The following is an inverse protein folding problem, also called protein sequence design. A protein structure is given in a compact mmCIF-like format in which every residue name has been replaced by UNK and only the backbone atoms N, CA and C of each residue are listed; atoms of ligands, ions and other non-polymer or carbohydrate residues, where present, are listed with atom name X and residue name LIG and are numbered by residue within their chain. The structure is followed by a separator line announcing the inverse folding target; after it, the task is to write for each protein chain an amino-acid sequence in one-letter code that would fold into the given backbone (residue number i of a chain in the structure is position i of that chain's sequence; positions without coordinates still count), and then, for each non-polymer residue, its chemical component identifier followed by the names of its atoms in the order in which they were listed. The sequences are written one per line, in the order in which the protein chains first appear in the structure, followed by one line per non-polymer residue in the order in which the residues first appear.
data_IF_561769169369
#
_entry.id   IF_561769169369
#
_cell.length_a   1.000
_cell.length_b   1.000
_cell.length_c   1.000
_cell.angle_alpha   90.00
_cell.angle_beta   90.00
_cell.angle_gamma   90.00
#
_symmetry.space_group_name_H-M   'P 1'
#
loop_
_entity.id
_entity.type
_entity.pdbx_description
1 polymer ?
#
# COMPACT_ATOMS: atom_id res chain seq x y z
N UNK A 1 -13.59 -58.70 -25.73
CA UNK A 1 -14.04 -59.23 -26.97
C UNK A 1 -13.40 -58.40 -27.58
N UNK A 2 -12.58 -58.78 -28.69
CA UNK A 2 -11.98 -57.71 -30.21
C UNK A 2 -11.33 -56.93 -30.09
N UNK A 3 -10.51 -55.99 -29.78
CA UNK A 3 -8.70 -56.23 -30.54
C UNK A 3 -9.09 -55.72 -31.55
N UNK A 4 -7.92 -55.72 -32.33
CA UNK A 4 -7.32 -54.94 -33.33
C UNK A 4 -7.22 -53.92 -34.28
N UNK A 5 -6.54 -53.32 -35.01
CA UNK A 5 -5.09 -52.04 -35.03
C UNK A 5 -5.15 -51.89 -36.77
N UNK A 6 -4.57 -50.36 -37.30
CA UNK A 6 -3.86 -50.23 -38.78
C UNK A 6 -4.66 -49.61 -39.06
N UNK A 7 -4.08 -48.39 -39.97
CA UNK A 7 -3.26 -47.71 -39.93
C UNK A 7 -2.59 -46.90 -41.21
N UNK A 8 -2.28 -45.49 -41.53
CA UNK A 8 -1.69 -45.29 -42.46
C UNK A 8 -2.89 -44.45 -43.65
N UNK A 9 -2.84 -43.91 -44.82
CA UNK A 9 -2.05 -42.75 -45.20
C UNK A 9 -2.41 -42.15 -46.09
N UNK A 10 -1.30 -40.99 -46.04
CA UNK A 10 -1.00 -40.58 -48.22
C UNK A 10 -2.09 -39.90 -48.91
N UNK A 11 -2.26 -38.67 -49.07
CA UNK A 11 -2.12 -37.54 -50.20
C UNK A 11 -3.70 -38.15 -51.29
N UNK A 12 -4.41 -36.92 -52.37
CA UNK A 12 -4.55 -36.86 -53.22
C UNK A 12 -5.59 -35.60 -53.64
N UNK A 13 -5.46 -35.02 -54.51
CA UNK A 13 -5.99 -33.75 -55.42
C UNK A 13 -7.78 -33.93 -56.35
N UNK A 14 -8.46 -33.74 -56.63
CA UNK A 14 -8.85 -32.74 -57.46
C UNK A 14 -9.41 -33.73 -58.60
N UNK A 15 -10.97 -32.91 -59.14
CA UNK A 15 -11.24 -33.56 -60.11
C UNK A 15 -11.71 -31.96 -61.11
N UNK A 16 -12.17 -32.35 -62.41
CA UNK A 16 -12.29 -31.41 -63.72
C UNK A 16 -13.13 -30.89 -64.54
N UNK A 17 -13.93 -29.92 -64.81
CA UNK A 17 -14.49 -29.49 -65.98
C UNK A 17 -15.35 -29.56 -67.07
N UNK A 18 -15.41 -29.35 -68.02
CA UNK A 18 -15.31 -28.05 -68.48
C UNK A 18 -16.28 -26.42 -68.40
N UNK A 19 -16.00 -25.79 -69.71
CA UNK A 19 -15.75 -25.34 -70.44
C UNK A 19 -15.54 -23.15 -70.77
N UNK A 20 -15.15 -22.94 -71.66
CA UNK A 20 -15.02 -23.37 -73.17
C UNK A 20 -15.15 -21.88 -73.95
N UNK A 21 -14.65 -20.90 -73.83
CA UNK A 21 -13.63 -19.71 -75.08
C UNK A 21 -14.96 -19.08 -75.58
N UNK A 22 -15.13 -17.93 -76.46
CA UNK A 22 -14.34 -16.63 -76.28
C UNK A 22 -14.52 -15.59 -77.62
N UNK A 23 -14.78 -14.17 -76.85
CA UNK A 23 -14.79 -12.96 -78.00
C UNK A 23 -15.11 -12.44 -79.41
N UNK A 24 -16.50 -11.87 -79.07
CA UNK A 24 -15.97 -10.50 -80.37
C UNK A 24 -16.59 -10.97 -81.84
N UNK A 25 -16.91 -9.98 -82.81
CA UNK A 25 -16.42 -8.45 -82.44
C UNK A 25 -17.38 -7.44 -83.27
N UNK A 26 -17.97 -6.26 -83.72
CA UNK A 26 -18.87 -5.13 -84.82
C UNK A 26 -20.24 -5.26 -85.05
N UNK A 27 -21.08 -4.53 -84.32
CA UNK A 27 -21.30 -3.64 -85.41
C UNK A 27 -21.85 -1.78 -84.86
N UNK A 28 -22.14 -0.97 -86.17
CA UNK A 28 -22.04 0.11 -85.61
C UNK A 28 -23.12 1.21 -86.33
N UNK A 29 -23.09 2.46 -86.28
CA UNK A 29 -24.40 2.97 -87.13
C UNK A 29 -23.62 4.51 -87.03
N UNK A 30 -24.17 5.53 -87.76
CA UNK A 30 -23.73 6.95 -87.77
C UNK A 30 -25.28 7.91 -88.20
N UNK A 31 -25.37 8.84 -87.59
CA UNK A 31 -26.33 9.89 -88.02
C UNK A 31 -26.76 10.59 -87.11
N UNK A 32 -27.64 11.90 -87.44
CA UNK A 32 -26.79 13.09 -87.52
C UNK A 32 -28.11 13.92 -86.62
N UNK A 33 -26.73 15.09 -86.65
CA UNK A 33 -27.46 16.41 -86.31
C UNK A 33 -28.62 17.18 -86.44
N UNK A 34 -28.97 17.89 -85.18
CA UNK A 34 -29.48 18.83 -84.95
C UNK A 34 -29.05 19.74 -84.05
N UNK A 35 -28.79 21.40 -84.37
CA UNK A 35 -28.40 22.53 -83.24
C UNK A 35 -29.28 23.75 -83.22
N UNK A 36 -30.15 23.98 -82.24
CA UNK A 36 -30.54 25.26 -81.93
C UNK A 36 -30.01 25.74 -80.47
N UNK A 37 -29.37 26.77 -80.69
CA UNK A 37 -29.38 27.73 -79.81
C UNK A 37 -29.27 27.37 -78.09
N UNK A 38 -28.72 27.91 -77.08
CA UNK A 38 -28.49 28.21 -76.07
C UNK A 38 -29.30 29.14 -75.31
N UNK A 39 -30.12 28.97 -74.35
CA UNK A 39 -30.68 30.04 -73.28
C UNK A 39 -29.19 30.09 -72.13
N UNK A 40 -29.02 31.17 -72.05
CA UNK A 40 -27.87 31.70 -71.30
C UNK A 40 -27.15 31.41 -69.83
N UNK A 41 -28.06 30.22 -69.49
CA UNK A 41 -27.63 29.84 -67.87
C UNK A 41 -26.03 29.92 -67.42
N UNK A 42 -26.41 31.35 -66.69
CA UNK A 42 -24.66 31.60 -65.59
C UNK A 42 -23.92 31.02 -65.22
N UNK A 43 -23.39 30.22 -65.38
CA UNK A 43 -22.43 28.89 -64.15
C UNK A 43 -21.46 29.83 -63.00
N UNK A 44 -21.16 31.16 -63.27
CA UNK A 44 -20.53 31.71 -62.38
C UNK A 44 -21.25 31.48 -60.53
N UNK A 45 -22.20 31.68 -60.34
CA UNK A 45 -22.98 31.39 -59.35
C UNK A 45 -22.71 30.10 -58.83
N UNK A 46 -22.70 28.86 -59.22
CA UNK A 46 -22.81 27.24 -58.75
C UNK A 46 -21.54 26.88 -58.32
N UNK A 47 -20.84 27.73 -58.88
CA UNK A 47 -19.10 27.59 -58.71
C UNK A 47 -18.69 27.62 -56.79
N UNK A 48 -18.99 28.66 -56.50
CA UNK A 48 -18.92 29.59 -55.72
C UNK A 48 -19.51 29.07 -54.76
N UNK A 49 -20.95 28.62 -54.94
CA UNK A 49 -22.08 27.99 -53.81
C UNK A 49 -21.33 26.34 -53.49
N UNK A 50 -20.59 25.56 -54.67
CA UNK A 50 -20.39 24.61 -54.09
C UNK A 50 -18.92 24.65 -53.63
N UNK A 51 -17.78 25.28 -53.66
CA UNK A 51 -16.92 25.81 -53.26
C UNK A 51 -17.40 26.06 -51.34
N UNK A 52 -18.04 27.05 -51.37
CA UNK A 52 -18.37 27.55 -49.75
C UNK A 52 -19.16 26.02 -49.16
N UNK A 53 -19.93 25.63 -49.72
CA UNK A 53 -20.56 24.30 -49.32
C UNK A 53 -19.01 23.55 -48.59
N UNK A 54 -18.26 23.11 -49.43
CA UNK A 54 -16.98 22.02 -49.28
C UNK A 54 -16.28 23.17 -48.29
N UNK A 55 -15.76 24.30 -47.93
CA UNK A 55 -15.56 25.00 -46.91
C UNK A 55 -16.00 24.72 -45.65
N UNK A 56 -17.57 24.94 -45.84
CA UNK A 56 -18.17 24.78 -44.83
C UNK A 56 -18.26 22.94 -43.90
N UNK A 57 -18.19 22.00 -44.81
CA UNK A 57 -18.32 20.73 -44.46
C UNK A 57 -16.72 20.82 -44.15
N UNK A 58 -15.48 21.06 -44.32
CA UNK A 58 -14.43 21.27 -44.12
C UNK A 58 -14.28 22.04 -42.69
N UNK A 59 -14.83 23.34 -42.42
CA UNK A 59 -14.65 23.58 -41.28
C UNK A 59 -15.36 22.93 -40.07
N UNK A 60 -16.33 22.66 -40.38
CA UNK A 60 -17.37 21.33 -39.65
C UNK A 60 -16.76 20.31 -39.17
N UNK A 61 -16.34 19.27 -40.04
CA UNK A 61 -15.57 18.52 -39.72
C UNK A 61 -14.12 18.68 -39.13
N UNK A 62 -13.02 20.03 -38.91
CA UNK A 62 -12.11 20.34 -38.36
C UNK A 62 -12.52 20.83 -37.06
N UNK A 63 -13.77 21.27 -36.76
CA UNK A 63 -14.30 21.80 -35.12
C UNK A 63 -14.98 20.77 -35.04
N UNK A 64 -16.34 19.76 -35.21
CA UNK A 64 -16.15 18.58 -34.92
C UNK A 64 -14.98 17.44 -34.18
N UNK A 65 -13.55 17.47 -35.14
CA UNK A 65 -12.47 16.81 -34.71
C UNK A 65 -11.71 17.22 -33.74
N UNK A 66 -11.81 18.69 -33.57
CA UNK A 66 -11.37 19.51 -32.49
C UNK A 66 -12.11 19.43 -31.02
N UNK A 67 -13.41 18.92 -31.37
CA UNK A 67 -14.47 18.84 -30.05
C UNK A 67 -13.65 17.29 -29.75
N UNK A 68 -13.64 15.93 -30.52
CA UNK A 68 -13.31 15.17 -29.95
C UNK A 68 -12.12 14.70 -29.58
N UNK A 69 -11.51 15.34 -30.05
CA UNK A 69 -9.97 15.76 -29.77
C UNK A 69 -9.61 16.29 -28.20
N UNK A 70 -10.45 17.34 -27.50
CA UNK A 70 -10.89 18.03 -26.07
C UNK A 70 -11.70 16.94 -25.44
N UNK A 71 -12.51 16.03 -26.14
CA UNK A 71 -13.41 15.36 -25.70
C UNK A 71 -12.44 13.44 -25.25
N UNK A 72 -11.26 13.59 -26.55
CA UNK A 72 -10.37 12.49 -26.14
C UNK A 72 -8.97 12.87 -24.67
N UNK A 73 -8.83 13.86 -25.03
CA UNK A 73 -8.06 14.78 -23.62
C UNK A 73 -9.01 14.39 -22.52
N UNK A 74 -9.88 14.60 -22.19
CA UNK A 74 -10.55 15.22 -21.46
C UNK A 74 -11.06 13.48 -20.79
N UNK A 75 -11.38 12.63 -21.99
CA UNK A 75 -11.76 11.42 -21.44
C UNK A 75 -10.28 10.56 -20.72
N UNK A 76 -8.71 10.75 -21.30
CA UNK A 76 -7.70 10.89 -20.37
C UNK A 76 -7.91 10.79 -19.31
N UNK A 77 -8.64 11.79 -18.62
CA UNK A 77 -8.82 12.10 -17.22
C UNK A 77 -10.13 11.67 -16.49
N UNK A 78 -11.18 11.64 -17.33
CA UNK A 78 -12.75 11.20 -16.79
C UNK A 78 -12.27 9.79 -16.41
N UNK A 79 -11.66 8.69 -17.00
CA UNK A 79 -11.79 6.69 -16.76
C UNK A 79 -10.45 6.86 -15.93
N UNK A 80 -9.74 7.54 -15.81
CA UNK A 80 -8.53 7.87 -14.33
C UNK A 80 -8.61 8.02 -13.56
N UNK A 81 -9.97 8.97 -13.45
CA UNK A 81 -10.27 9.60 -11.64
C UNK A 81 -11.55 8.92 -11.00
N UNK A 82 -11.79 7.97 -11.41
CA UNK A 82 -12.59 7.07 -10.62
C UNK A 82 -11.91 6.69 -10.06
N UNK A 83 -11.98 6.59 -8.84
CA UNK A 83 -11.17 5.83 -7.64
C UNK A 83 -11.39 4.13 -7.40
N UNK A 84 -10.86 3.29 -7.89
CA UNK A 84 -10.69 2.16 -7.62
C UNK A 84 -11.54 1.56 -6.46
N UNK A 85 -12.91 0.80 -6.41
CA UNK A 85 -12.78 0.28 -5.01
C UNK A 85 -11.81 -0.24 -4.00
N UNK A 86 -11.73 0.08 -3.23
CA UNK A 86 -10.51 -0.60 -2.05
C UNK A 86 -10.73 -2.01 -2.03
N UNK A 87 -11.57 -2.71 -2.16
CA UNK A 87 -11.74 -4.55 -2.42
C UNK A 87 -11.34 -4.92 -3.68
N UNK A 88 -11.10 -4.13 -4.79
CA UNK A 88 -10.20 -4.59 -5.86
C UNK A 88 -9.16 -4.41 -6.26
N UNK A 89 -8.11 -3.80 -5.32
CA UNK A 89 -7.19 -3.34 -4.89
C UNK A 89 -6.40 -4.31 -4.43
N UNK A 90 -5.49 -5.43 -4.81
CA UNK A 90 -4.42 -6.20 -4.44
C UNK A 90 -3.77 -6.14 -3.29
N UNK A 91 -2.93 -6.58 -2.32
CA UNK A 91 -1.60 -5.85 -1.64
C UNK A 91 -0.45 -5.40 -2.43
N UNK A 92 -0.01 -6.14 -3.56
CA UNK A 92 0.49 -6.03 -4.37
C UNK A 92 0.85 -4.69 -5.27
N UNK A 93 -0.59 -4.15 -5.34
CA UNK A 93 -0.72 -2.91 -5.88
C UNK A 93 -0.99 -2.16 -5.55
N UNK A 94 -1.12 -1.89 -4.42
CA UNK A 94 -0.67 -0.68 -2.97
C UNK A 94 0.35 -0.92 -2.75
N UNK A 95 1.32 -1.65 -2.30
CA UNK A 95 2.38 -1.87 -1.67
C UNK A 95 3.53 -0.63 -3.15
N UNK A 96 3.32 -1.16 -4.49
CA UNK A 96 4.47 -1.64 -5.54
C UNK A 96 4.10 0.40 -5.73
N UNK A 97 3.32 1.04 -4.79
CA UNK A 97 3.38 2.52 -4.69
C UNK A 97 4.59 3.42 -4.25
N UNK A 98 5.11 2.41 -3.71
CA UNK A 98 6.65 2.29 -2.61
C UNK A 98 6.65 3.46 -1.94
N UNK A 99 6.19 3.83 -1.02
CA UNK A 99 5.79 5.03 -0.10
C UNK A 99 4.82 4.46 1.09
N UNK A 100 4.51 3.36 1.29
CA UNK A 100 3.70 3.13 2.10
C UNK A 100 3.91 3.33 3.54
N UNK A 101 2.72 3.32 4.72
CA UNK A 101 3.09 3.23 6.29
C UNK A 101 2.61 1.72 6.21
N UNK A 102 3.51 0.68 6.63
CA UNK A 102 3.59 -0.77 6.83
C UNK A 102 3.39 -1.29 8.86
N UNK A 103 2.26 -1.90 9.05
CA UNK A 103 2.14 -2.50 10.46
C UNK A 103 2.31 -3.53 10.00
N UNK A 104 2.26 -4.36 11.65
CA UNK A 104 1.91 -6.23 11.44
C UNK A 104 1.63 -6.44 12.83
N UNK A 105 0.44 -7.04 12.62
CA UNK A 105 0.31 -8.14 13.70
C UNK A 105 0.20 -8.99 13.76
N UNK A 106 0.98 -10.25 14.13
CA UNK A 106 1.99 -11.07 13.83
C UNK A 106 1.14 -12.40 14.58
N UNK A 107 -0.38 -12.47 15.35
CA UNK A 107 -0.64 -13.26 16.14
C UNK A 107 -2.07 -13.51 15.67
N UNK A 108 -2.75 -14.07 15.88
CA UNK A 108 -4.35 -14.73 14.98
C UNK A 108 -5.52 -13.94 15.65
N UNK A 109 -5.08 -12.79 16.12
CA UNK A 109 -5.99 -11.58 16.75
C UNK A 109 -6.46 -10.69 14.98
N UNK A 110 -8.11 -11.23 15.20
CA UNK A 110 -8.87 -10.84 14.39
C UNK A 110 -9.47 -9.34 14.89
N UNK A 111 -9.52 -8.76 16.16
CA UNK A 111 -10.02 -7.43 16.57
C UNK A 111 -8.57 -6.57 16.63
N UNK A 112 -8.26 -5.71 15.77
CA UNK A 112 -6.84 -4.82 16.69
C UNK A 112 -7.45 -4.07 17.81
N UNK A 113 -6.27 -4.53 19.01
CA UNK A 113 -6.08 -3.48 20.12
C UNK A 113 -6.50 -2.34 19.77
N UNK A 114 -7.02 -1.04 21.16
CA UNK A 114 -7.27 0.19 20.49
C UNK A 114 -5.97 1.18 20.82
N UNK A 115 -4.87 0.41 20.95
CA UNK A 115 -3.60 1.02 21.09
C UNK A 115 -2.73 0.96 19.37
N UNK A 116 -3.11 -0.47 18.87
CA UNK A 116 -3.03 -0.76 17.39
C UNK A 116 -4.29 -0.05 16.14
N UNK A 117 -5.23 0.26 16.36
CA UNK A 117 -6.33 0.94 15.74
C UNK A 117 -5.71 2.80 16.11
N UNK A 118 -5.60 2.90 17.09
CA UNK A 118 -4.29 4.52 17.11
C UNK A 118 -3.36 4.26 16.24
N UNK A 119 -1.95 3.56 16.02
CA UNK A 119 -1.52 3.95 15.25
C UNK A 119 -1.50 3.89 14.34
N UNK A 120 -2.72 3.30 13.67
CA UNK A 120 -2.66 2.90 12.17
C UNK A 120 -3.94 4.53 11.70
N UNK A 121 -5.03 4.58 12.68
CA UNK A 121 -5.53 6.02 12.41
C UNK A 121 -4.70 7.15 12.30
N UNK A 122 -3.78 7.21 13.36
CA UNK A 122 -2.88 8.29 13.46
C UNK A 122 -1.90 8.37 12.24
N UNK A 123 -1.03 7.50 11.65
CA UNK A 123 -0.92 7.04 10.44
C UNK A 123 -1.87 7.87 9.71
N UNK A 124 -2.68 7.39 9.24
CA UNK A 124 -3.84 7.46 7.97
C UNK A 124 -4.12 9.05 8.20
N UNK A 125 -4.09 9.56 9.46
CA UNK A 125 -4.74 11.19 9.41
C UNK A 125 -3.30 12.10 9.03
N UNK A 126 -1.82 11.39 9.39
CA UNK A 126 -0.71 12.08 9.21
C UNK A 126 -0.43 12.12 7.71
N UNK A 127 -0.68 10.95 7.35
CA UNK A 127 0.47 10.41 5.52
C UNK A 127 -0.87 10.37 4.80
N UNK A 128 -1.31 11.35 4.49
CA UNK A 128 -3.40 11.58 3.35
C UNK A 128 -2.71 11.25 2.22
N UNK A 129 -1.81 11.17 1.74
CA UNK A 129 -1.17 11.04 0.38
C UNK A 129 -0.93 9.60 0.17
N UNK A 130 -0.77 8.87 1.52
CA UNK A 130 -0.18 7.40 1.23
C UNK A 130 -1.03 6.27 1.93
N UNK A 131 -0.95 4.59 1.65
CA UNK A 131 -1.47 4.09 2.12
C UNK A 131 -0.81 3.92 2.95
N UNK A 132 -1.69 3.33 4.11
CA UNK A 132 -1.28 2.82 4.79
C UNK A 132 -1.75 1.09 5.33
N UNK A 133 -0.81 0.21 5.89
CA UNK A 133 -1.05 -0.66 5.61
C UNK A 133 -0.78 -2.11 7.24
N UNK A 134 -2.10 -2.64 7.42
CA UNK A 134 -2.07 -3.43 8.66
C UNK A 134 -2.01 -5.00 7.74
N UNK A 135 -0.63 -5.47 7.92
CA UNK A 135 -1.12 -6.61 7.76
C UNK A 135 -1.19 -7.74 8.93
N UNK A 136 -2.09 -8.61 9.06
CA UNK A 136 -2.80 -9.38 10.10
C UNK A 136 -2.51 -11.17 9.92
N UNK A 137 -2.10 -11.80 10.57
CA UNK A 137 -2.00 -13.18 10.36
C UNK A 137 -3.16 -14.16 10.81
N UNK A 138 -3.99 -13.33 11.49
CA UNK A 138 -5.24 -14.08 11.58
C UNK A 138 -6.46 -14.15 10.67
N UNK A 139 -5.98 -13.02 9.83
CA UNK A 139 -6.95 -12.54 8.50
C UNK A 139 -6.65 -13.43 7.23
N UNK A 140 -7.59 -14.01 6.84
CA UNK A 140 -7.85 -14.54 5.59
C UNK A 140 -8.21 -14.05 4.29
N UNK A 141 -8.27 -14.92 3.28
CA UNK A 141 -9.16 -13.57 2.05
C UNK A 141 -10.26 -13.57 2.52
N UNK A 142 -11.27 -14.76 3.03
CA UNK A 142 -12.52 -14.65 3.24
C UNK A 142 -12.66 -13.73 3.71
N UNK A 143 -12.32 -13.40 5.03
CA UNK A 143 -12.46 -12.45 6.50
C UNK A 143 -12.14 -10.73 5.84
N UNK A 144 -11.28 -11.36 4.78
CA UNK A 144 -11.26 -9.69 4.06
C UNK A 144 -12.34 -9.14 3.14
N UNK A 145 -13.33 -10.17 2.85
CA UNK A 145 -14.73 -10.01 1.88
C UNK A 145 -15.64 -9.95 2.49
N UNK A 146 -16.03 -10.31 4.02
CA UNK A 146 -17.20 -9.94 4.62
C UNK A 146 -17.09 -8.74 5.59
N UNK A 147 -17.61 -7.55 4.86
CA UNK A 147 -17.91 -6.45 5.96
C UNK A 147 -18.65 -6.29 6.76
N UNK A 148 -19.51 -7.37 6.92
CA UNK A 148 -20.66 -7.35 8.29
C UNK A 148 -19.71 -7.79 9.46
N UNK A 149 -18.17 -8.10 9.62
CA UNK A 149 -17.73 -8.39 10.73
C UNK A 149 -18.00 -7.36 12.18
N UNK A 150 -18.48 -8.11 13.05
CA UNK A 150 -18.53 -7.09 14.35
C UNK A 150 -17.81 -6.90 14.72
N UNK A 151 -16.22 -7.17 14.36
CA UNK A 151 -15.29 -6.09 14.85
C UNK A 151 -15.33 -4.99 15.14
N UNK A 152 -15.39 -4.25 16.14
CA UNK A 152 -15.59 -2.36 15.98
C UNK A 152 -14.24 -1.57 15.17
N UNK A 153 -13.47 -2.17 15.52
CA UNK A 153 -12.02 -1.67 15.25
C UNK A 153 -11.41 -2.12 13.71
N UNK A 154 -11.80 -3.21 13.54
CA UNK A 154 -11.79 -3.65 12.15
C UNK A 154 -12.59 -3.39 11.14
N UNK A 155 -14.12 -2.34 11.61
CA UNK A 155 -15.04 -1.69 10.94
C UNK A 155 -14.51 0.04 10.66
N UNK A 156 -14.18 0.36 11.56
CA UNK A 156 -13.65 1.69 11.85
C UNK A 156 -11.98 1.67 10.69
N UNK A 157 -11.50 0.75 10.90
CA UNK A 157 -9.87 0.92 10.44
C UNK A 157 -10.41 1.00 8.83
N UNK A 158 -11.27 -0.35 8.36
CA UNK A 158 -11.63 -0.58 6.91
C UNK A 158 -12.56 0.81 6.18
N UNK A 159 -13.11 1.52 7.18
CA UNK A 159 -13.94 2.79 6.54
C UNK A 159 -12.87 4.05 5.73
N UNK A 160 -11.66 4.27 6.49
CA UNK A 160 -11.01 5.35 6.22
C UNK A 160 -10.20 5.16 5.12
N UNK A 161 -10.26 6.33 4.36
CA UNK A 161 -10.07 6.11 2.72
C UNK A 161 -8.94 5.45 2.32
N UNK A 162 -7.26 5.85 2.76
CA UNK A 162 -6.20 5.29 2.83
C UNK A 162 -5.75 4.04 3.54
N UNK A 163 -6.56 3.56 4.65
CA UNK A 163 -6.32 2.06 4.86
C UNK A 163 -6.57 0.97 4.51
N UNK A 164 -5.63 -0.12 4.34
CA UNK A 164 -5.96 -1.10 3.63
C UNK A 164 -5.63 -2.47 5.07
N UNK A 165 -6.58 -3.43 5.15
CA UNK A 165 -6.05 -5.07 6.03
C UNK A 165 -5.91 -5.90 5.31
N UNK A 166 -4.84 -6.44 5.19
CA UNK A 166 -4.49 -7.94 4.65
C UNK A 166 -4.15 -8.75 5.27
N UNK A 167 -4.15 -9.80 4.74
CA UNK A 167 -3.44 -11.27 5.48
C UNK A 167 -2.43 -11.07 4.99
N UNK A 168 -1.29 -11.59 6.43
CA UNK A 168 -0.37 -12.04 6.49
C UNK A 168 0.60 -13.22 5.85
N UNK A 169 0.34 -13.32 4.80
CA UNK A 169 0.82 -14.91 4.05
C UNK A 169 2.10 -14.57 4.62
N UNK A 170 3.11 -15.54 5.87
CA UNK A 170 4.91 -15.22 5.66
C UNK A 170 5.07 -15.79 4.59
N UNK A 171 5.18 -17.07 4.29
CA UNK A 171 5.69 -17.64 2.79
C UNK A 171 5.76 -16.76 1.57
N UNK A 172 4.68 -16.24 1.65
CA UNK A 172 4.53 -15.10 -0.02
C UNK A 172 5.41 -13.95 0.51
N UNK A 173 5.34 -13.41 1.62
CA UNK A 173 6.56 -12.59 2.16
C UNK A 173 7.65 -12.57 1.81
N UNK A 174 8.17 -14.11 2.58
CA UNK A 174 9.59 -14.13 2.34
C UNK A 174 9.92 -14.97 1.20
N UNK A 175 9.45 -15.43 0.16
CA UNK A 175 9.46 -15.65 -1.53
C UNK A 175 11.18 -14.48 -1.88
N UNK A 176 11.58 -15.08 -2.67
CA UNK A 176 13.03 -14.27 -3.20
C UNK A 176 13.71 -13.77 -2.46
N UNK A 177 13.74 -13.93 -0.93
CA UNK A 177 14.75 -13.20 0.18
C UNK A 177 15.07 -14.39 0.69
N UNK A 178 16.30 -14.65 1.76
CA UNK A 178 17.33 -14.76 2.43
C UNK A 178 16.41 -15.96 3.34
N UNK A 179 15.53 -15.27 3.72
CA UNK A 179 14.19 -15.64 5.00
C UNK A 179 13.53 -16.46 4.63
N UNK A 180 13.18 -17.10 3.65
CA UNK A 180 12.22 -18.55 3.05
C UNK A 180 12.55 -19.58 3.66
N UNK A 181 13.97 -20.09 2.93
CA UNK A 181 14.66 -20.95 3.62
C UNK A 181 15.01 -21.06 5.12
N UNK A 182 15.30 -20.22 5.94
CA UNK A 182 15.15 -19.90 7.56
C UNK A 182 13.95 -20.42 7.59
N UNK A 183 12.64 -19.99 7.06
CA UNK A 183 11.43 -19.61 7.61
C UNK A 183 10.91 -21.04 7.07
N UNK A 184 10.61 -22.13 6.29
CA UNK A 184 11.09 -23.26 6.00
C UNK A 184 11.70 -24.42 7.06
N UNK A 185 12.73 -24.16 7.18
CA UNK A 185 13.99 -25.04 8.33
C UNK A 185 13.34 -24.58 9.99
N UNK A 186 12.76 -23.37 10.20
CA UNK A 186 12.33 -22.91 11.48
C UNK A 186 11.38 -23.87 12.06
N UNK A 187 11.63 -24.60 13.49
CA UNK A 187 10.75 -24.97 14.27
C UNK A 187 9.61 -24.02 15.26
N UNK A 188 8.46 -23.68 14.32
CA UNK A 188 7.54 -22.28 15.31
C UNK A 188 6.93 -22.80 16.34
N UNK A 189 7.18 -23.67 17.00
CA UNK A 189 6.08 -24.18 18.12
C UNK A 189 7.52 -24.38 19.11
N UNK A 190 8.14 -24.88 19.02
CA UNK A 190 9.66 -24.70 19.81
C UNK A 190 10.36 -23.46 20.01
N UNK A 191 10.13 -22.24 19.52
CA UNK A 191 10.19 -20.88 19.39
C UNK A 191 9.68 -20.32 20.35
N UNK A 192 10.34 -19.86 21.47
CA UNK A 192 9.61 -18.97 22.57
C UNK A 192 9.77 -17.74 21.99
N UNK A 193 10.13 -16.98 21.28
CA UNK A 193 10.24 -15.59 20.72
C UNK A 193 9.48 -15.12 19.55
N UNK A 194 8.84 -16.40 18.54
CA UNK A 194 8.53 -16.51 17.50
C UNK A 194 7.50 -15.60 17.09
N UNK A 195 6.66 -15.00 18.00
CA UNK A 195 5.43 -13.59 17.37
C UNK A 195 6.55 -12.40 17.16
N UNK A 196 7.30 -12.32 17.55
CA UNK A 196 8.56 -11.40 17.79
C UNK A 196 9.71 -11.43 16.60
N UNK A 197 9.94 -12.72 16.27
CA UNK A 197 11.19 -13.28 15.20
C UNK A 197 10.54 -12.90 14.31
N UNK A 198 9.52 -13.76 14.12
CA UNK A 198 8.50 -13.58 12.48
C UNK A 198 8.15 -11.95 12.24
N UNK A 199 7.89 -11.24 13.00
CA UNK A 199 7.50 -10.00 12.84
C UNK A 199 8.82 -9.03 12.42
N UNK A 200 10.02 -9.20 13.04
CA UNK A 200 11.49 -9.03 12.80
C UNK A 200 11.77 -9.58 11.08
N UNK A 201 11.33 -10.72 10.76
CA UNK A 201 11.58 -11.08 9.62
C UNK A 201 10.71 -10.56 8.79
N UNK A 202 9.38 -10.41 8.85
CA UNK A 202 8.44 -9.90 7.82
C UNK A 202 8.43 -8.49 7.69
N UNK A 203 8.65 -7.35 8.69
CA UNK A 203 9.13 -5.85 8.79
C UNK A 203 10.52 -5.81 7.62
N UNK A 204 11.65 -6.45 7.62
CA UNK A 204 12.63 -6.31 6.47
C UNK A 204 12.64 -7.16 5.22
N UNK A 205 11.49 -8.25 4.94
CA UNK A 205 11.28 -9.38 3.82
C UNK A 205 10.12 -7.53 2.89
N UNK A 206 9.31 -6.93 4.05
CA UNK A 206 8.14 -6.15 3.50
C UNK A 206 8.96 -4.76 2.72
N UNK A 207 9.54 -4.29 3.68
CA UNK A 207 10.75 -3.01 3.17
C UNK A 207 11.83 -3.51 2.51
N UNK A 208 12.20 -4.34 2.14
CA UNK A 208 12.92 -4.75 0.96
C UNK A 208 11.83 -4.80 -0.15
N UNK A 209 11.01 -5.51 -0.03
CA UNK A 209 10.38 -6.12 -1.85
C UNK A 209 9.50 -4.61 -2.18
N UNK A 210 9.44 -4.11 -1.25
CA UNK A 210 8.41 -2.75 -1.86
C UNK A 210 8.59 -1.27 -0.87
N UNK A 211 9.65 -1.91 -0.25
CA UNK A 211 10.11 0.44 0.56
C UNK A 211 9.22 1.00 1.30
N UNK A 212 9.11 1.80 1.54
CA UNK A 212 8.01 3.05 2.11
C UNK A 212 8.60 2.78 3.93
N UNK A 213 7.98 2.34 4.74
CA UNK A 213 8.38 3.01 6.53
C UNK A 213 7.41 1.88 7.20
N UNK A 214 8.29 0.86 8.19
CA UNK A 214 7.91 0.47 8.63
C UNK A 214 7.38 0.90 10.32
N UNK A 215 6.45 0.69 11.07
CA UNK A 215 5.88 1.39 12.45
C UNK A 215 5.75 -0.19 13.29
N UNK A 216 6.05 -0.22 14.30
CA UNK A 216 5.52 -0.74 15.45
C UNK A 216 3.93 -0.33 15.80
N UNK A 217 3.38 -1.28 16.57
CA UNK A 217 1.46 -1.39 16.23
C UNK A 217 0.97 -0.37 17.89
N UNK A 218 2.87 -0.38 18.12
CA UNK A 218 2.40 0.60 19.44
C UNK A 218 2.89 2.04 19.14
N UNK A 219 2.69 2.90 17.99
CA UNK A 219 3.51 3.83 17.26
C UNK A 219 2.24 4.84 16.89
N UNK A 220 2.20 6.31 17.58
CA UNK A 220 1.01 6.84 17.56
C UNK A 220 1.74 8.32 16.50
N UNK A 221 1.30 8.18 15.26
CA UNK A 221 2.09 9.51 14.61
C UNK A 221 1.50 10.55 14.62
N UNK A 222 1.95 12.01 15.07
CA UNK A 222 1.91 12.81 15.32
C UNK A 222 2.57 14.04 13.81
N UNK A 223 3.60 13.53 13.50
CA UNK A 223 3.90 14.73 12.03
C UNK A 223 4.51 13.52 11.44
N UNK A 224 4.55 13.75 9.66
CA UNK A 224 5.04 13.18 8.98
C UNK A 224 7.16 13.44 8.80
N UNK A 225 7.05 11.95 8.76
CA UNK A 225 9.03 11.89 8.72
C UNK A 225 9.00 12.35 7.08
N UNK A 226 10.51 13.31 7.22
CA UNK A 226 10.90 14.16 5.88
C UNK A 226 12.35 13.04 5.32
N UNK A 227 12.29 11.93 6.09
CA UNK A 227 13.47 10.94 5.23
C UNK A 227 12.95 9.93 4.86
N UNK A 228 14.26 9.44 3.07
CA UNK A 228 13.48 8.57 2.32
C UNK A 228 14.16 7.12 2.97
N UNK A 229 15.44 7.25 3.50
CA UNK A 229 16.39 5.71 3.93
C UNK A 229 16.93 6.09 5.22
N UNK A 230 16.24 5.46 6.46
CA UNK A 230 16.40 6.34 7.77
C UNK A 230 16.32 4.92 8.83
N UNK A 231 16.83 5.15 9.98
CA UNK A 231 16.83 4.25 11.27
C UNK A 231 16.66 4.73 12.66
N UNK A 232 15.36 4.58 12.99
CA UNK A 232 15.18 5.15 14.85
C UNK A 232 16.21 4.70 15.69
N UNK A 233 17.02 5.76 16.26
CA UNK A 233 17.85 5.19 17.37
C UNK A 233 16.79 5.37 18.54
N UNK A 234 16.90 4.01 19.17
CA UNK A 234 16.72 4.19 20.67
C UNK A 234 17.07 4.79 21.40
N UNK A 235 18.49 4.92 21.72
CA UNK A 235 19.65 5.74 22.04
C UNK A 235 20.87 6.01 21.63
N UNK A 236 21.50 6.73 22.19
CA UNK A 236 22.49 6.74 21.08
C UNK A 236 23.49 5.36 21.03
N UNK A 237 23.97 5.12 20.34
CA UNK A 237 24.81 4.09 19.28
C UNK A 237 24.12 3.06 19.35
N UNK A 238 22.79 2.37 19.50
CA UNK A 238 21.19 1.61 19.08
C UNK A 238 20.28 1.81 18.56
N UNK A 239 20.43 1.27 17.32
CA UNK A 239 19.21 1.24 16.59
C UNK A 239 18.13 0.54 17.31
N UNK A 240 17.02 0.89 17.04
CA UNK A 240 15.34 0.03 17.00
C UNK A 240 15.25 -0.49 15.74
N UNK A 241 14.50 -1.55 15.56
CA UNK A 241 13.70 -1.98 14.55
C UNK A 241 12.32 -1.59 13.90
N UNK A 242 11.72 -1.08 15.70
CA UNK A 242 10.32 -0.54 15.65
C UNK A 242 9.88 0.36 15.07
N UNK A 243 11.05 1.21 14.27
CA UNK A 243 10.82 2.73 13.35
C UNK A 243 12.11 2.52 12.35
N UNK A 244 12.07 2.30 10.75
CA UNK A 244 12.80 2.94 10.23
C UNK A 244 12.34 2.57 8.36
N UNK A 245 12.58 3.32 7.69
CA UNK A 245 12.35 3.47 6.06
C UNK A 245 13.25 3.59 4.75
N UNK A 246 13.29 2.74 3.85
CA UNK A 246 13.84 2.57 2.93
C UNK A 246 12.87 2.97 1.10
N UNK A 247 13.69 2.57 0.39
CA UNK A 247 13.30 2.43 -0.96
C UNK A 247 13.55 0.74 -1.22
N UNK A 248 12.50 0.54 -2.12
CA UNK A 248 12.53 -0.87 -2.13
C UNK A 248 14.03 -1.35 -3.22
N UNK A 249 14.29 -2.58 -2.58
CA UNK A 249 15.68 -3.14 -3.33
C UNK A 249 17.00 -2.92 -2.42
N UNK A 250 16.77 -2.02 -1.16
CA UNK A 250 17.90 -1.53 -0.57
C UNK A 250 18.64 -2.52 -0.24
N UNK A 251 20.22 -2.28 -0.28
CA UNK A 251 21.22 -2.99 -0.27
C UNK A 251 21.12 -2.92 1.57
N UNK A 252 21.10 -2.22 2.09
CA UNK A 252 21.16 -2.38 3.80
C UNK A 252 20.07 -3.43 4.20
N UNK A 253 18.94 -3.66 4.08
CA UNK A 253 17.63 -4.13 4.19
C UNK A 253 18.17 -5.94 3.47
N UNK A 254 18.72 -5.89 2.68
CA UNK A 254 19.27 -7.10 1.84
C UNK A 254 20.41 -7.76 2.83
N UNK A 255 21.28 -6.88 2.98
CA UNK A 255 22.94 -7.25 4.41
C UNK A 255 22.22 -7.64 5.99
N UNK A 256 21.07 -7.18 6.22
CA UNK A 256 19.93 -6.96 7.73
C UNK A 256 19.41 -8.74 7.31
N UNK A 257 18.82 -9.19 6.31
CA UNK A 257 18.16 -10.29 6.14
C UNK A 257 19.25 -11.47 5.82
N UNK A 258 20.36 -11.31 5.22
CA UNK A 258 21.40 -12.61 5.52
C UNK A 258 22.06 -12.53 6.86
N UNK A 259 22.31 -11.24 7.54
CA UNK A 259 22.95 -11.12 8.62
C UNK A 259 21.87 -12.03 10.02
N UNK A 260 20.21 -11.81 9.48
CA UNK A 260 19.58 -12.63 10.00
C UNK A 260 19.80 -13.88 9.98
N UNK A 261 19.69 -14.61 9.18
CA UNK A 261 19.63 -16.06 8.89
C UNK A 261 21.33 -16.31 9.37
N UNK A 262 22.28 -15.86 9.25
CA UNK A 262 23.96 -15.93 9.41
C UNK A 262 24.06 -16.05 10.88
N UNK A 263 23.42 -15.17 11.95
CA UNK A 263 23.37 -15.00 13.76
C UNK A 263 22.33 -14.93 14.19
N UNK A 264 21.30 -16.11 13.42
CA UNK A 264 19.49 -16.33 14.06
C UNK A 264 20.08 -17.06 15.37
N UNK A 265 19.41 -16.58 16.23
CA UNK A 265 19.67 -17.04 17.62
C UNK A 265 18.40 -16.51 18.60
N UNK A 266 17.13 -16.88 18.30
CA UNK A 266 15.94 -16.51 19.10
C UNK A 266 15.72 -17.05 20.07
N UNK A 267 16.53 -17.63 21.27
CA UNK A 267 16.85 -17.50 22.48
C UNK A 267 16.57 -16.14 23.06
N UNK A 268 17.53 -15.38 22.10
CA UNK A 268 17.52 -13.94 22.70
C UNK A 268 16.18 -13.15 21.65
N UNK A 269 15.42 -12.26 22.73
CA UNK A 269 14.37 -11.71 22.00
C UNK A 269 14.56 -10.82 21.05
N UNK A 270 15.85 -10.22 21.40
CA UNK A 270 16.45 -8.58 20.47
C UNK A 270 17.63 -9.07 19.73
N UNK A 271 17.68 -9.77 19.39
CA UNK A 271 18.94 -10.57 18.64
C UNK A 271 18.70 -10.28 17.05
N UNK A 272 17.09 -10.30 16.69
CA UNK A 272 16.81 -10.24 14.89
C UNK A 272 16.68 -9.11 15.15
N UNK A 273 15.83 -8.37 16.17
CA UNK A 273 15.15 -6.99 15.41
C UNK A 273 16.38 -5.69 16.33
N UNK A 274 16.21 -4.96 17.18
CA UNK A 274 17.39 -4.41 17.36
C UNK A 274 18.72 -4.42 17.85
N UNK A 275 18.89 -5.17 17.91
CA UNK A 275 20.48 -5.57 17.97
C UNK A 275 21.16 -6.23 16.68
N UNK A 276 20.29 -6.14 15.74
CA UNK A 276 20.10 -6.60 13.61
C UNK A 276 20.62 -5.54 13.56
N UNK A 277 19.44 -4.60 13.80
CA UNK A 277 19.82 -3.08 13.11
C UNK A 277 21.05 -2.37 13.74
N UNK A 278 21.09 -2.95 14.85
CA UNK A 278 22.60 -2.36 15.34
C UNK A 278 23.74 -2.39 15.23
N UNK A 279 23.59 -3.76 15.36
CA UNK A 279 25.11 -4.54 14.75
C UNK A 279 25.20 -4.19 13.15
N UNK A 280 24.58 -4.34 12.01
CA UNK A 280 24.12 -4.04 10.61
C UNK A 280 24.91 -2.44 10.79
N UNK A 281 24.27 -1.42 10.99
CA UNK A 281 24.88 -0.22 10.98
C UNK A 281 25.97 -0.10 11.70
N UNK A 282 26.40 -0.80 12.64
CA UNK A 282 27.63 -0.28 12.75
C UNK A 282 29.15 -1.38 12.15
N UNK A 283 28.79 -1.89 10.89
CA UNK A 283 29.59 -2.69 9.87
C UNK A 283 29.84 -1.11 8.79
N UNK A 284 28.81 -0.64 8.62
CA UNK A 284 29.00 0.60 8.09
C UNK A 284 29.42 1.89 8.46
N UNK A 285 28.93 2.34 9.92
CA UNK A 285 29.29 3.37 10.64
C UNK A 285 29.87 3.37 11.53
N UNK A 286 30.46 4.31 12.04
CA UNK A 286 31.48 4.50 13.42
C UNK A 286 30.14 5.45 14.64
N UNK A 287 29.49 4.56 15.42
CA UNK A 287 28.63 5.23 16.53
C UNK A 287 29.07 5.45 17.35
N UNK A 288 28.81 7.22 17.43
CA UNK A 288 29.09 8.38 18.59
C UNK A 288 27.85 8.46 19.24
N UNK A 289 28.01 9.00 20.34
CA UNK A 289 27.17 9.00 21.01
C UNK A 289 26.22 11.01 20.49
N UNK A 290 24.85 10.85 20.78
CA UNK A 290 24.19 12.55 20.50
C UNK A 290 24.54 13.36 21.43
N UNK A 291 24.89 14.40 20.95
CA UNK A 291 25.15 15.61 21.66
C UNK A 291 24.37 16.61 22.54
N UNK A 292 22.92 16.50 21.41
CA UNK A 292 21.80 17.78 21.25
C UNK A 292 20.75 16.60 20.46
N UNK A 293 20.06 17.52 19.96
CA UNK A 293 18.52 17.20 19.32
C UNK A 293 18.70 16.44 17.79
N UNK A 294 20.13 16.60 17.20
CA UNK A 294 20.82 16.67 16.06
C UNK A 294 20.63 14.70 15.81
N UNK A 295 20.50 14.79 14.32
CA UNK A 295 20.57 13.66 13.62
C UNK A 295 21.72 13.48 13.24
N UNK A 296 21.76 11.91 13.03
CA UNK A 296 23.78 11.25 13.05
C UNK A 296 23.03 11.03 10.95
N UNK A 297 24.09 11.47 10.00
CA UNK A 297 24.03 10.58 8.94
C UNK A 297 25.13 9.44 8.62
N UNK A 298 24.80 8.31 7.98
CA UNK A 298 25.54 7.06 7.69
C UNK A 298 25.06 6.66 6.16
N UNK A 299 26.55 6.91 5.37
CA UNK A 299 26.31 6.56 4.01
C UNK A 299 24.99 6.50 3.42
N UNK A 300 24.43 8.12 3.30
CA UNK A 300 22.83 8.43 2.88
C UNK A 300 22.14 7.65 3.71
N UNK A 301 22.30 7.34 4.62
CA UNK A 301 20.92 7.00 5.79
C UNK A 301 20.95 7.79 7.00
N UNK A 302 19.99 8.48 7.27
CA UNK A 302 19.62 9.13 8.33
C UNK A 302 19.71 8.42 9.64
N UNK A 303 20.36 8.54 10.37
CA UNK A 303 20.34 7.76 11.84
C UNK A 303 19.45 8.83 12.68
N UNK A 304 18.29 8.43 12.66
CA UNK A 304 17.62 9.48 13.44
C UNK A 304 17.63 9.69 14.99
N UNK A 305 17.31 10.73 15.72
CA UNK A 305 17.61 11.03 17.12
C UNK A 305 16.65 10.35 17.95
N UNK A 306 16.99 9.90 19.22
CA UNK A 306 15.64 9.64 20.18
C UNK A 306 14.44 10.51 20.06
N UNK A 307 14.37 11.43 20.39
CA UNK A 307 14.16 12.56 20.79
C UNK A 307 12.59 12.60 19.19
N UNK A 308 13.14 11.64 18.15
CA UNK A 308 12.43 12.00 16.89
C UNK A 308 11.11 10.58 17.35
N UNK A 309 10.86 9.80 17.76
CA UNK A 309 10.25 8.23 18.33
C UNK A 309 10.59 8.26 19.74
N UNK A 310 11.13 8.29 20.30
CA UNK A 310 11.28 7.79 21.29
C UNK A 310 11.81 8.42 22.76
N UNK A 311 11.19 10.07 22.90
CA UNK A 311 11.18 11.25 23.51
C UNK A 311 10.92 10.94 25.25
N UNK A 312 10.09 9.54 25.55
CA UNK A 312 10.09 9.18 26.47
C UNK A 312 10.45 7.72 26.64
N UNK A 313 11.71 7.39 26.94
CA UNK A 313 12.64 6.46 27.10
C UNK A 313 11.56 5.11 27.57
N UNK A 314 11.89 4.02 27.13
CA UNK A 314 11.59 2.33 27.28
C UNK A 314 11.62 1.87 28.77
N UNK A 315 12.40 2.95 29.88
CA UNK A 315 12.74 2.89 31.44
C UNK A 315 11.48 3.35 32.03
N UNK A 316 10.72 4.75 31.34
CA UNK A 316 9.83 5.17 31.61
C UNK A 316 8.53 5.64 30.86
N UNK A 317 8.31 4.26 30.42
CA UNK A 317 7.17 3.91 29.80
C UNK A 317 5.97 4.43 30.42
N UNK A 318 5.79 4.15 31.66
CA UNK A 318 4.56 4.08 32.83
C UNK A 318 4.21 5.64 32.67
N UNK A 319 5.05 6.34 32.22
CA UNK A 319 4.50 8.40 31.97
C UNK A 319 3.41 8.43 31.09
N UNK A 320 3.44 7.68 29.95
CA UNK A 320 2.19 7.64 29.09
C UNK A 320 0.89 7.63 29.57
N UNK A 321 0.89 6.75 30.59
CA UNK A 321 -0.64 6.47 31.54
C UNK A 321 -0.14 7.40 33.22
N UNK A 322 0.20 8.91 32.75
CA UNK A 322 0.24 9.55 34.19
C UNK A 322 -0.47 10.55 33.86
N UNK A 323 -1.09 11.60 34.39
CA UNK A 323 -1.73 12.58 34.11
C UNK A 323 -0.96 13.88 33.69
N UNK A 324 -1.28 14.42 32.82
CA UNK A 324 0.00 15.55 31.91
C UNK A 324 -0.76 17.05 31.98
N UNK A 325 -0.19 17.67 33.15
CA UNK A 325 -1.28 18.62 33.72
C UNK A 325 -0.11 20.36 32.44
N UNK A 326 0.47 19.46 31.40
CA UNK A 326 1.15 20.53 30.44
C UNK A 326 0.48 20.32 29.23
N UNK A 327 0.77 21.23 28.23
CA UNK A 327 0.62 21.40 26.98
C UNK A 327 1.80 20.27 26.25
N UNK A 328 1.54 19.36 25.58
CA UNK A 328 2.38 18.45 24.44
C UNK A 328 2.91 19.05 24.02
N UNK A 329 4.32 19.04 24.69
CA UNK A 329 5.71 19.62 24.09
C UNK A 329 6.42 18.20 23.46
N UNK A 330 6.29 17.78 22.40
CA UNK A 330 6.93 16.73 21.41
C UNK A 330 7.35 17.15 20.25
N UNK A 331 7.86 19.14 19.92
CA UNK A 331 8.45 19.78 18.91
C UNK A 331 9.43 18.54 18.28
N UNK A 332 10.10 18.16 18.76
CA UNK A 332 11.33 17.15 17.93
C UNK A 332 11.12 15.29 17.12
N UNK A 333 9.52 15.49 17.77
CA UNK A 333 9.30 13.78 17.45
C UNK A 333 8.32 13.93 16.29
N UNK A 334 8.22 13.09 15.53
CA UNK A 334 7.28 12.71 14.31
C UNK A 334 6.38 11.68 14.84
N UNK A 335 6.96 10.48 15.72
CA UNK A 335 5.72 9.75 16.15
C UNK A 335 6.34 9.62 17.61
N UNK A 336 5.26 8.88 18.77
CA UNK A 336 5.61 8.27 19.94
C UNK A 336 5.03 7.04 20.25
N UNK A 337 6.42 5.90 20.22
CA UNK A 337 6.57 4.57 20.16
C UNK A 337 6.00 4.82 22.26
N UNK A 338 4.79 3.66 22.42
CA UNK A 338 4.34 4.05 23.79
C UNK A 338 4.78 2.54 24.36
N UNK A 339 5.75 1.30 23.86
CA UNK A 339 6.76 0.88 24.46
C UNK A 339 5.27 -0.08 25.48
N UNK A 340 4.90 -1.14 24.43
CA UNK A 340 3.68 -1.85 24.66
C UNK A 340 4.29 -3.33 25.35
N UNK A 341 5.13 -4.08 25.21
CA UNK A 341 6.04 -5.08 25.25
C UNK A 341 6.65 -4.65 26.94
N UNK A 342 6.51 -3.19 27.62
CA UNK A 342 7.01 -2.84 28.65
C UNK A 342 5.71 -3.36 29.83
N UNK A 343 4.85 -2.86 29.47
CA UNK A 343 3.43 -2.55 29.74
C UNK A 343 2.89 -4.03 30.49
N UNK A 344 3.34 -4.46 31.06
CA UNK A 344 3.21 -6.71 31.70
C UNK A 344 1.79 -5.84 32.98
N UNK A 345 2.02 -4.53 33.10
CA UNK A 345 0.28 -4.39 34.19
C UNK A 345 -0.82 -3.96 33.65
N UNK A 346 -0.58 -4.13 32.15
CA UNK A 346 -1.97 -3.82 30.97
C UNK A 346 -2.51 -2.69 31.43
N UNK A 347 -1.66 -1.46 31.62
CA UNK A 347 -2.09 -0.04 31.68
C UNK A 347 -3.17 0.31 30.49
N UNK A 348 -4.43 0.49 30.86
CA UNK A 348 -4.92 0.97 29.13
C UNK A 348 -5.18 2.41 29.11
N UNK A 349 -5.50 3.47 28.40
CA UNK A 349 -6.79 4.63 27.89
C UNK A 349 -7.67 3.87 28.68
N UNK A 350 -8.53 4.95 29.58
CA UNK A 350 -9.51 5.47 29.80
C UNK A 350 -9.72 6.89 29.89
N UNK A 351 -11.09 6.66 29.61
CA UNK A 351 -11.87 8.01 29.43
C UNK A 351 -11.98 9.16 30.67
N UNK A 352 -12.18 10.35 30.93
CA UNK A 352 -11.48 11.50 31.69
C UNK A 352 -10.50 11.11 32.16
N UNK A 353 -9.28 10.28 31.88
CA UNK A 353 -8.68 9.86 32.80
C UNK A 353 -7.50 11.27 32.95
N UNK A 354 -7.50 12.22 32.06
CA UNK A 354 -6.41 13.13 31.82
C UNK A 354 -4.90 12.74 31.61
N UNK A 355 -4.87 11.61 31.49
CA UNK A 355 -3.42 10.71 30.60
C UNK A 355 -3.03 11.31 29.49
N UNK A 356 -1.55 11.31 30.03
CA UNK A 356 -0.98 11.39 28.36
C UNK A 356 -1.38 10.79 27.12
N UNK A 357 -1.44 9.65 27.54
CA UNK A 357 -1.88 8.66 26.10
C UNK A 357 -3.27 8.80 25.70
N UNK A 358 -4.26 9.33 26.86
CA UNK A 358 -5.75 10.06 26.80
C UNK A 358 -5.49 10.86 25.45
N UNK A 359 -4.78 12.00 25.80
CA UNK A 359 -4.56 13.11 25.29
C UNK A 359 -3.74 12.97 23.81
N UNK A 360 -2.96 12.48 24.09
CA UNK A 360 -2.96 12.02 22.59
C UNK A 360 -3.99 11.02 21.16
N UNK A 361 -4.53 10.04 21.89
CA UNK A 361 -5.81 9.71 21.44
C UNK A 361 -7.19 10.46 21.21
N UNK A 362 -7.49 11.32 22.17
CA UNK A 362 -8.47 12.47 21.59
C UNK A 362 -7.48 13.63 20.50
N UNK A 363 -6.57 13.92 20.32
CA UNK A 363 -5.72 14.15 19.43
C UNK A 363 -5.50 13.72 17.91
N UNK A 364 -5.06 12.61 17.99
CA UNK A 364 -4.19 11.71 16.98
C UNK A 364 -5.14 10.77 16.03
N UNK A 365 -5.99 10.08 17.29
CA UNK A 365 -6.78 8.85 17.11
C UNK A 365 -8.45 9.16 17.68
N UNK A 366 -8.91 10.16 17.17
CA UNK A 366 -10.15 10.31 17.90
C UNK A 366 -11.45 9.29 17.42
N UNK A 367 -11.27 8.80 16.22
CA UNK A 367 -12.67 8.08 15.95
C UNK A 367 -11.80 6.90 17.01
N UNK A 368 -11.10 6.19 16.64
CA UNK A 368 -10.77 5.33 17.60
C UNK A 368 -10.98 5.01 19.30
N UNK A 369 -10.90 6.80 19.63
CA UNK A 369 -10.74 7.18 21.08
C UNK A 369 -12.69 6.84 21.28
N UNK A 370 -13.10 7.76 20.67
CA UNK A 370 -14.56 7.63 20.77
C UNK A 370 -15.24 6.31 20.51
N UNK A 371 -14.78 5.28 19.37
CA UNK A 371 -15.98 4.23 19.17
C UNK A 371 -15.23 2.77 20.31
N UNK A 372 -13.59 3.37 20.39
CA UNK A 372 -13.07 1.58 21.35
C UNK A 372 -12.70 2.05 22.58
N UNK A 373 -12.76 3.61 23.37
CA UNK A 373 -12.82 3.93 24.41
C UNK A 373 -14.14 4.25 25.40
N UNK A 374 -14.35 5.37 24.73
CA UNK A 374 -15.99 6.12 25.34
C UNK A 374 -17.00 5.22 24.97
N UNK A 375 -17.55 4.99 23.83
CA UNK A 375 -18.65 4.03 23.17
C UNK A 375 -18.34 2.30 23.96
N UNK A 376 -16.98 1.71 24.28
CA UNK A 376 -16.54 0.62 25.06
C UNK A 376 -17.16 1.00 26.55
N UNK A 377 -16.60 2.03 27.69
CA UNK A 377 -17.23 2.43 28.88
C UNK A 377 -18.58 2.13 28.71
N UNK A 378 -19.51 2.77 28.02
CA UNK A 378 -20.87 3.45 28.17
C UNK A 378 -21.65 2.24 27.91
N UNK A 379 -21.10 0.89 27.45
CA UNK A 379 -21.80 -0.09 26.94
C UNK A 379 -21.68 -1.59 28.45
N UNK A 380 -20.47 -0.78 28.40
CA UNK A 380 -19.89 -2.03 30.22
C UNK A 380 -21.63 -1.34 31.16
N UNK A 381 -21.40 -0.11 31.32
CA UNK A 381 -22.22 0.49 32.45
C UNK A 381 -24.10 -0.03 31.86
N UNK A 382 -24.16 0.39 30.77
CA UNK A 382 -25.60 -0.30 30.16
C UNK A 382 -25.68 -1.71 30.83
N UNK A 383 -24.88 -2.05 30.32
CA UNK A 383 -24.86 -4.28 30.44
C UNK A 383 -24.75 -4.69 32.08
N UNK A 384 -24.43 -3.89 32.59
CA UNK A 384 -24.63 -3.79 34.67
C UNK A 384 -25.74 -3.23 34.62
N UNK A 385 -26.58 -1.64 34.48
CA UNK A 385 -27.77 -1.60 34.47
C UNK A 385 -28.84 -2.44 33.83
N UNK A 386 -28.72 -3.29 33.13
CA UNK A 386 -29.60 -4.12 32.43
C UNK A 386 -29.64 -5.75 33.33
N UNK A 387 -28.35 -5.70 34.56
CA UNK A 387 -28.61 -6.85 34.63
C UNK A 387 -28.91 -7.29 36.01
N UNK A 388 -29.50 -5.88 37.08
CA UNK A 388 -30.24 -5.46 38.48
C UNK A 388 -31.26 -5.58 38.55
#
# INVERSE_FOLDING_TARGET
MLQTIWVSSSTSWASRKPNGQQTSWKCGFVRSIIQHTCLRHNPKGQGKARMLKKIHICLCFFFVSGILYEISLLSGCFFSCMPMPKHFLTPERVLNLGKSIIFLETTERLEPPPLVSCSVESAARIYQDRPIILFMKGLTNDTVLDTNSSYAAFSLLSSMKNVFLFPLQMETVFQETPLLQWYNEVDQEEEKNWVHVSSDASRLALIWKYGGIYMDTDVISIRPIPEGSFLAAQKSRFSSNGIFGFPAHHKFIWDCMENFVLKYNANIWGNQGPFLMTRMLKTICNLTDFEGIEDHSCQNISFLNPQRFYPIPYTAWGRYYEVWDKNLDFNHSYALHLWNFMNRNRKAVVAGSNTLAEKLYKTYCPTTYEDLIQNAELRDFTSYEDSV
#
